data_IF_793438909104
#
_entry.id   IF_793438909104
#
_cell.length_a   1.000
_cell.length_b   1.000
_cell.length_c   1.000
_cell.angle_alpha   90.00
_cell.angle_beta   90.00
_cell.angle_gamma   90.00
#
_symmetry.space_group_name_H-M   'P 1'
#
loop_
_entity.id
_entity.type
_entity.pdbx_description
1 polymer ?
#
# COMPACT_ATOMS: atom_id res chain seq x y z
N UNK A 1 -36.72 -11.42 -12.02
CA UNK A 1 -35.61 -10.31 -12.48
C UNK A 1 -34.28 -11.06 -11.69
N UNK A 2 -33.24 -11.09 -13.10
CA UNK A 2 -32.13 -12.20 -12.51
C UNK A 2 -31.23 -10.87 -12.19
N UNK A 3 -29.99 -10.94 -11.19
CA UNK A 3 -29.44 -10.84 -10.63
C UNK A 3 -28.26 -9.81 -12.06
N UNK A 4 -27.38 -9.19 -12.08
CA UNK A 4 -26.41 -8.68 -13.54
C UNK A 4 -25.04 -9.58 -12.68
N UNK A 5 -24.41 -9.79 -14.28
CA UNK A 5 -23.43 -11.08 -14.00
C UNK A 5 -22.68 -10.34 -12.87
N UNK A 6 -22.39 -9.59 -12.75
CA UNK A 6 -21.22 -9.38 -11.71
C UNK A 6 -21.03 -9.70 -10.24
N UNK A 7 -22.61 -9.97 -9.83
CA UNK A 7 -23.26 -10.54 -8.41
C UNK A 7 -22.31 -11.99 -8.72
N UNK A 8 -22.86 -12.85 -9.64
CA UNK A 8 -22.00 -13.98 -10.04
C UNK A 8 -20.70 -13.82 -9.93
N UNK A 9 -19.53 -13.09 -9.80
CA UNK A 9 -18.48 -13.41 -9.77
C UNK A 9 -17.94 -13.31 -8.23
N UNK A 10 -18.43 -13.24 -7.45
CA UNK A 10 -18.07 -12.73 -5.92
C UNK A 10 -18.98 -14.03 -5.00
N UNK A 11 -19.99 -14.44 -5.54
CA UNK A 11 -20.50 -15.99 -5.16
C UNK A 11 -19.78 -17.86 -5.16
N UNK A 12 -18.55 -17.72 -4.90
CA UNK A 12 -17.36 -18.79 -5.18
C UNK A 12 -17.21 -18.74 -3.87
N UNK A 13 -18.45 -19.42 -3.04
CA UNK A 13 -17.99 -20.21 -1.60
C UNK A 13 -16.65 -21.26 -2.01
N UNK A 14 -15.84 -21.12 -1.01
CA UNK A 14 -15.07 -22.20 -0.86
C UNK A 14 -14.26 -23.00 -1.43
N UNK A 15 -13.96 -22.82 -2.13
CA UNK A 15 -12.41 -23.46 -2.46
C UNK A 15 -11.28 -22.66 -1.98
N UNK A 16 -10.41 -24.04 -1.14
CA UNK A 16 -9.45 -22.81 -0.15
C UNK A 16 -8.55 -22.15 -0.91
N UNK A 17 -8.64 -20.84 -0.35
CA UNK A 17 -7.40 -20.03 -0.62
C UNK A 17 -6.08 -20.26 -0.63
N UNK A 18 -5.15 -20.80 -1.70
CA UNK A 18 -3.62 -20.12 -1.92
C UNK A 18 -4.09 -19.10 -2.97
N UNK A 19 -3.70 -18.24 -2.20
CA UNK A 19 -3.38 -17.38 -2.76
C UNK A 19 -2.29 -17.25 -4.28
N UNK A 20 -2.58 -16.72 -5.26
CA UNK A 20 -1.55 -17.08 -6.44
C UNK A 20 -0.06 -17.15 -6.35
N UNK A 21 0.50 -17.92 -6.09
CA UNK A 21 1.90 -18.13 -5.66
C UNK A 21 2.40 -17.42 -7.45
N UNK A 22 2.92 -15.96 -6.22
CA UNK A 22 4.13 -15.78 -7.30
C UNK A 22 5.16 -16.17 -7.58
N UNK A 23 5.00 -16.71 -8.97
CA UNK A 23 5.96 -17.44 -9.67
C UNK A 23 6.83 -16.45 -10.27
N UNK A 24 7.94 -16.05 -9.16
CA UNK A 24 9.19 -15.34 -9.41
C UNK A 24 10.19 -16.31 -9.32
N UNK A 25 10.76 -15.98 -10.49
CA UNK A 25 11.74 -16.34 -10.79
C UNK A 25 12.76 -15.93 -9.36
N UNK A 26 13.04 -17.21 -8.39
CA UNK A 26 12.68 -16.80 -6.40
C UNK A 26 14.31 -16.01 -5.86
N UNK A 27 15.38 -15.46 -7.33
CA UNK A 27 16.55 -14.74 -6.84
C UNK A 27 16.50 -13.28 -6.74
N UNK A 28 15.76 -12.26 -6.98
CA UNK A 28 15.88 -11.02 -6.79
C UNK A 28 14.71 -10.11 -6.34
N UNK A 29 13.94 -10.43 -5.50
CA UNK A 29 13.13 -9.83 -4.75
C UNK A 29 12.17 -10.30 -3.28
N UNK A 30 12.92 -10.87 -2.67
CA UNK A 30 12.54 -11.05 -1.26
C UNK A 30 13.42 -9.96 -0.39
N UNK A 31 13.79 -9.02 -0.38
CA UNK A 31 14.84 -7.97 0.62
C UNK A 31 13.67 -6.46 0.72
N UNK A 32 12.20 -6.55 0.33
CA UNK A 32 11.67 -5.46 0.78
C UNK A 32 10.95 -5.43 2.06
N UNK A 33 11.06 -4.20 2.65
CA UNK A 33 10.62 -3.74 3.97
C UNK A 33 9.55 -4.20 4.24
N UNK A 34 9.15 -5.30 5.32
CA UNK A 34 7.87 -5.18 5.91
C UNK A 34 7.72 -4.94 7.11
N UNK A 35 6.37 -4.70 7.75
CA UNK A 35 6.21 -4.06 9.51
C UNK A 35 5.78 -5.34 10.11
N UNK A 36 6.13 -5.54 11.11
CA UNK A 36 5.22 -6.43 12.18
C UNK A 36 5.33 -5.76 13.49
N UNK A 37 4.53 -6.14 14.30
CA UNK A 37 4.21 -5.56 15.72
C UNK A 37 4.48 -6.67 16.59
N UNK A 38 5.37 -6.32 17.25
CA UNK A 38 5.66 -6.99 18.51
C UNK A 38 5.63 -6.25 19.60
N UNK A 39 5.36 -7.00 20.89
CA UNK A 39 5.45 -6.37 21.99
C UNK A 39 4.75 -4.83 21.67
N UNK A 40 3.88 -4.56 21.62
CA UNK A 40 3.01 -3.46 21.37
C UNK A 40 3.95 -2.17 20.30
N UNK A 41 4.95 -2.84 20.01
CA UNK A 41 5.75 -1.58 19.03
C UNK A 41 5.46 -2.00 17.14
N UNK A 42 5.94 -1.34 16.56
CA UNK A 42 6.12 -2.06 15.25
C UNK A 42 7.52 -1.94 14.91
N UNK A 43 8.23 -2.74 13.95
CA UNK A 43 9.09 -3.11 13.23
C UNK A 43 9.09 -3.16 11.93
N UNK A 44 9.76 -2.23 11.38
CA UNK A 44 10.74 -2.84 9.94
C UNK A 44 11.69 -3.69 10.02
N UNK A 45 11.37 -4.69 8.66
CA UNK A 45 12.09 -5.59 8.77
C UNK A 45 12.85 -5.49 7.40
N UNK A 46 14.39 -5.80 7.18
CA UNK A 46 14.88 -6.16 6.20
C UNK A 46 16.06 -7.10 6.32
N UNK A 47 16.24 -7.51 5.03
CA UNK A 47 17.98 -7.80 5.16
C UNK A 47 18.95 -6.68 4.94
N UNK A 48 18.59 -5.87 4.96
CA UNK A 48 19.99 -4.53 4.67
C UNK A 48 19.58 -3.22 5.67
N UNK A 49 20.36 -3.10 6.50
CA UNK A 49 20.32 -1.93 7.48
C UNK A 49 20.57 -0.58 6.92
N UNK A 50 20.87 -0.34 5.59
CA UNK A 50 21.15 1.17 5.01
C UNK A 50 19.43 1.35 4.50
N UNK A 51 18.76 0.11 3.98
CA UNK A 51 17.53 -0.05 3.18
C UNK A 51 16.48 0.89 4.74
N UNK A 52 16.95 -0.24 6.02
CA UNK A 52 15.84 0.19 7.07
C UNK A 52 16.30 1.73 7.12
N UNK A 53 17.42 2.22 7.24
CA UNK A 53 18.04 3.85 7.75
C UNK A 53 17.38 4.51 6.73
N UNK A 54 17.32 4.55 5.35
CA UNK A 54 16.29 5.39 4.52
C UNK A 54 15.07 5.35 4.94
N UNK A 55 13.95 4.06 4.91
CA UNK A 55 12.97 4.28 5.66
C UNK A 55 13.09 4.77 6.91
N UNK A 56 13.43 4.89 7.84
CA UNK A 56 13.66 5.05 9.28
C UNK A 56 13.50 7.23 9.20
N UNK A 57 14.54 7.07 7.61
CA UNK A 57 14.63 9.07 7.87
C UNK A 57 13.38 9.49 7.61
N UNK A 58 12.92 8.72 6.08
CA UNK A 58 11.91 9.41 5.83
C UNK A 58 10.77 9.14 6.70
N UNK A 59 10.75 8.50 6.90
CA UNK A 59 9.34 8.20 8.40
C UNK A 59 9.87 9.64 9.18
N UNK A 60 11.03 9.91 9.93
CA UNK A 60 11.12 10.52 10.71
C UNK A 60 11.08 12.02 10.62
N UNK A 61 11.63 12.11 8.60
CA UNK A 61 10.91 13.62 8.28
C UNK A 61 9.62 13.88 7.87
N UNK A 62 8.99 12.67 7.97
CA UNK A 62 7.40 12.96 7.72
C UNK A 62 6.59 13.63 9.25
N UNK A 63 7.47 12.89 10.26
CA UNK A 63 6.83 13.15 11.75
C UNK A 63 7.36 14.44 12.12
N UNK A 64 5.91 15.54 12.21
CA UNK A 64 6.81 16.41 12.60
C UNK A 64 7.34 16.60 14.37
N UNK A 65 7.39 15.71 14.76
CA UNK A 65 8.14 15.57 16.23
C UNK A 65 9.10 15.70 16.16
N UNK A 66 9.91 16.92 17.16
CA UNK A 66 11.49 16.91 17.36
C UNK A 66 12.31 15.65 17.91
N UNK A 67 11.65 14.44 17.80
CA UNK A 67 12.13 13.74 18.54
C UNK A 67 13.60 13.27 18.48
N UNK A 68 14.36 12.86 19.43
CA UNK A 68 15.53 12.28 19.46
C UNK A 68 15.53 11.04 19.62
N UNK A 69 15.18 10.40 18.20
CA UNK A 69 15.11 9.26 17.39
C UNK A 69 16.19 8.49 17.07
N UNK A 70 16.89 7.84 17.46
CA UNK A 70 18.27 7.19 16.97
C UNK A 70 17.60 6.31 16.12
N UNK A 71 18.49 5.91 15.28
CA UNK A 71 18.40 4.76 14.30
C UNK A 71 19.56 4.04 14.36
N UNK A 72 18.92 2.55 15.15
CA UNK A 72 19.68 1.50 15.63
C UNK A 72 19.00 -0.17 15.15
N UNK A 73 20.18 -0.68 14.41
CA UNK A 73 19.79 -1.82 12.92
C UNK A 73 20.31 -2.69 14.05
N UNK A 74 19.64 -3.51 14.50
CA UNK A 74 19.06 -4.79 15.06
C UNK A 74 19.05 -5.97 14.23
N UNK A 75 20.54 -6.84 14.85
CA UNK A 75 20.52 -8.37 14.14
C UNK A 75 19.01 -8.93 15.02
N UNK A 76 18.64 -10.33 13.82
CA UNK A 76 17.38 -10.99 14.87
C UNK A 76 17.81 -11.86 14.62
N UNK A 77 18.00 -12.79 15.43
CA UNK A 77 17.37 -14.53 15.46
C UNK A 77 16.43 -15.37 14.67
N UNK A 78 15.31 -14.54 13.90
CA UNK A 78 14.12 -14.96 13.47
C UNK A 78 15.01 -15.50 12.21
N UNK A 79 15.39 -16.36 12.39
CA UNK A 79 15.43 -17.35 10.62
C UNK A 79 13.97 -17.74 10.66
N UNK A 80 13.89 -17.11 8.92
CA UNK A 80 12.39 -17.31 8.13
C UNK A 80 11.50 -18.53 8.36
N UNK A 81 11.27 -18.82 9.42
CA UNK A 81 10.45 -20.30 9.61
C UNK A 81 9.19 -20.38 8.68
N UNK A 82 8.79 -19.11 8.53
CA UNK A 82 7.76 -19.37 7.31
C UNK A 82 8.25 -19.08 5.38
N UNK A 83 9.66 -19.34 5.14
CA UNK A 83 10.17 -18.92 4.41
C UNK A 83 10.99 -20.24 3.69
N UNK A 84 11.43 -21.22 4.34
CA UNK A 84 12.19 -22.58 4.03
C UNK A 84 13.65 -22.09 3.27
N UNK A 85 14.45 -21.39 4.34
CA UNK A 85 16.00 -20.82 3.92
C UNK A 85 16.24 -22.15 3.95
N UNK A 86 16.89 -22.46 2.55
CA UNK A 86 17.67 -23.99 1.64
C UNK A 86 18.99 -23.50 1.66
N UNK A 87 19.41 -22.82 2.04
CA UNK A 87 21.00 -21.91 1.89
C UNK A 87 21.92 -21.65 3.36
N UNK A 88 23.10 -22.37 3.72
CA UNK A 88 23.19 -21.79 5.12
C UNK A 88 23.82 -20.61 4.43
N UNK A 89 23.66 -19.66 4.67
CA UNK A 89 24.44 -17.69 5.03
C UNK A 89 23.85 -17.65 6.14
N UNK A 90 24.55 -16.22 7.00
CA UNK A 90 23.89 -15.88 8.09
C UNK A 90 23.29 -14.74 7.64
N UNK A 91 21.77 -15.05 7.13
CA UNK A 91 20.69 -13.90 6.73
C UNK A 91 19.99 -13.92 7.83
N UNK A 92 20.51 -13.06 8.60
CA UNK A 92 19.68 -12.54 9.94
C UNK A 92 18.85 -10.97 9.19
N UNK A 93 17.96 -11.12 9.51
CA UNK A 93 16.98 -10.53 8.98
C UNK A 93 17.14 -8.98 10.39
N UNK A 94 16.95 -7.67 9.89
CA UNK A 94 17.68 -7.22 10.86
C UNK A 94 16.75 -5.93 10.57
N UNK A 95 16.35 -5.24 11.95
CA UNK A 95 14.85 -4.75 12.25
C UNK A 95 15.26 -3.86 12.95
N UNK A 96 14.47 -2.47 13.08
CA UNK A 96 14.23 -1.19 13.42
C UNK A 96 12.40 -1.00 13.81
N UNK A 97 12.72 -0.80 14.92
CA UNK A 97 11.94 0.35 15.89
C UNK A 97 10.96 1.51 15.31
N UNK A 98 9.86 1.56 14.29
CA UNK A 98 9.34 2.74 13.67
C UNK A 98 7.75 2.87 14.87
N UNK A 99 7.41 2.28 15.68
CA UNK A 99 6.20 2.54 16.24
C UNK A 99 5.44 4.16 16.29
N UNK A 100 6.86 5.11 16.88
CA UNK A 100 6.56 6.33 17.45
C UNK A 100 6.96 7.18 16.19
N UNK A 101 7.11 6.84 15.04
CA UNK A 101 6.89 7.74 13.82
C UNK A 101 6.03 7.31 12.61
N UNK A 102 5.29 6.59 12.88
CA UNK A 102 3.90 6.30 11.88
C UNK A 102 2.98 7.21 12.41
N UNK A 103 2.15 7.70 11.58
CA UNK A 103 0.87 7.83 11.72
C UNK A 103 -0.26 7.02 13.18
N UNK A 104 -0.78 7.62 13.69
CA UNK A 104 -1.57 7.02 14.61
C UNK A 104 -2.60 5.69 14.05
N UNK A 105 -2.95 7.03 12.46
CA UNK A 105 -3.91 6.02 11.45
C UNK A 105 -3.86 4.81 11.45
N UNK A 106 -2.43 4.87 11.11
CA UNK A 106 -1.53 3.51 10.45
C UNK A 106 -1.48 2.44 11.68
N UNK A 107 -1.03 2.99 12.74
CA UNK A 107 -0.97 2.16 13.79
C UNK A 107 -2.18 1.51 14.17
N UNK A 108 -3.10 2.59 14.53
CA UNK A 108 -4.74 1.61 15.09
C UNK A 108 -5.53 1.26 14.35
N UNK A 109 -5.18 1.23 12.50
CA UNK A 109 -6.04 -0.01 11.51
C UNK A 109 -4.88 -1.16 11.21
N UNK A 110 -3.48 -1.21 11.21
CA UNK A 110 -2.70 -1.97 10.78
C UNK A 110 -3.44 -3.22 11.08
N UNK A 111 -3.84 -4.57 10.48
CA UNK A 111 -4.39 -5.92 10.63
C UNK A 111 -5.94 -5.50 11.07
N UNK A 112 -6.63 -4.76 10.55
CA UNK A 112 -7.82 -4.83 10.93
C UNK A 112 -8.64 -4.99 10.08
N UNK A 113 -9.35 -5.80 10.33
CA UNK A 113 -10.16 -6.35 9.31
C UNK A 113 -11.88 -5.64 9.68
N UNK A 114 -12.18 -4.52 8.30
CA UNK A 114 -13.40 -3.91 8.26
C UNK A 114 -14.14 -4.53 7.08
N UNK A 115 -15.19 -4.73 7.67
CA UNK A 115 -16.37 -5.22 6.56
C UNK A 115 -17.33 -3.67 6.52
N UNK A 116 -17.32 -3.62 4.85
CA UNK A 116 -18.04 -2.48 4.05
C UNK A 116 -17.36 -1.47 3.94
N UNK A 117 -16.00 -1.25 4.33
CA UNK A 117 -15.20 -0.42 4.36
C UNK A 117 -14.04 -0.80 2.98
N UNK A 118 -13.64 0.09 1.91
CA UNK A 118 -13.11 -0.27 0.88
C UNK A 118 -11.52 0.49 0.72
N UNK A 119 -10.75 -0.29 -0.15
CA UNK A 119 -9.07 0.63 -0.43
C UNK A 119 -9.79 2.02 -0.46
N UNK A 120 -10.25 2.58 -1.23
CA UNK A 120 -10.76 4.34 -1.21
C UNK A 120 -10.91 4.80 -0.13
N UNK A 121 -11.69 4.12 0.97
CA UNK A 121 -11.99 4.92 2.17
C UNK A 121 -10.77 4.90 3.25
N UNK A 122 -9.91 4.38 2.79
CA UNK A 122 -8.69 4.19 3.49
C UNK A 122 -8.00 5.60 3.41
N UNK A 123 -7.39 5.91 2.08
CA UNK A 123 -6.79 6.99 1.53
C UNK A 123 -7.81 8.12 1.93
N UNK A 124 -9.26 8.10 1.95
CA UNK A 124 -9.81 9.48 2.14
C UNK A 124 -10.13 10.04 3.90
N UNK A 125 -9.90 9.05 4.35
CA UNK A 125 -9.82 8.71 6.12
C UNK A 125 -8.38 9.05 6.40
N UNK A 126 -7.05 8.54 5.93
CA UNK A 126 -6.21 9.22 6.02
C UNK A 126 -5.66 10.48 5.66
N UNK A 127 -6.44 10.84 4.82
CA UNK A 127 -6.56 12.83 4.48
C UNK A 127 -7.10 13.56 5.07
N UNK A 128 -7.82 12.48 5.78
CA UNK A 128 -9.28 13.70 6.48
C UNK A 128 -10.36 14.01 6.14
N UNK A 129 -10.26 13.60 4.49
CA UNK A 129 -11.49 13.83 3.44
C UNK A 129 -13.11 13.10 3.95
N UNK A 130 -13.23 12.32 4.50
CA UNK A 130 -13.80 11.66 5.63
C UNK A 130 -13.81 11.51 7.01
N UNK A 131 -14.83 11.92 7.56
CA UNK A 131 -14.53 10.90 9.15
C UNK A 131 -14.69 10.59 10.32
N UNK A 132 -15.09 9.13 9.45
CA UNK A 132 -15.46 8.23 9.67
C UNK A 132 -15.55 6.74 8.48
N UNK A 133 -15.02 5.75 8.93
CA UNK A 133 -14.99 4.43 8.13
C UNK A 133 -16.49 4.37 7.37
N UNK A 134 -16.53 4.43 5.94
CA UNK A 134 -17.38 3.66 5.56
C UNK A 134 -17.22 2.86 3.92
N UNK A 135 -18.24 2.75 3.23
CA UNK A 135 -18.05 2.42 1.69
C UNK A 135 -17.91 4.01 1.27
N UNK A 136 -16.94 4.24 0.32
CA UNK A 136 -16.66 5.28 -0.62
C UNK A 136 -16.88 4.70 -2.01
N UNK A 137 -17.01 5.20 -2.87
CA UNK A 137 -17.24 4.91 -4.32
C UNK A 137 -15.89 5.61 -5.00
N UNK A 138 -15.76 4.52 -6.18
CA UNK A 138 -14.83 5.17 -7.07
C UNK A 138 -15.07 6.41 -7.69
N UNK A 139 -16.24 7.36 -7.75
CA UNK A 139 -16.67 8.44 -8.63
C UNK A 139 -16.25 9.66 -7.49
N UNK A 140 -16.19 9.25 -6.03
CA UNK A 140 -15.99 10.03 -5.00
C UNK A 140 -14.95 9.87 -4.70
N UNK A 141 -13.99 8.53 -4.67
CA UNK A 141 -12.51 8.92 -4.89
C UNK A 141 -11.77 9.41 -5.92
N UNK A 142 -12.44 9.52 -6.77
CA UNK A 142 -11.96 10.58 -8.19
C UNK A 142 -11.97 11.52 -8.19
N UNK A 143 -13.14 12.27 -7.59
CA UNK A 143 -13.42 13.80 -7.12
C UNK A 143 -12.63 13.93 -5.93
N UNK A 144 -12.07 13.29 -5.21
CA UNK A 144 -10.65 13.78 -4.35
C UNK A 144 -9.81 14.15 -4.62
N UNK A 145 -9.43 12.66 -5.79
CA UNK A 145 -8.10 13.40 -6.52
C UNK A 145 -7.62 14.06 -7.23
N UNK A 146 -8.65 14.39 -7.91
CA UNK A 146 -8.43 15.22 -9.34
C UNK A 146 -8.88 16.77 -9.09
N UNK A 147 -9.37 17.48 -7.22
CA UNK A 147 -9.75 18.20 -7.10
C UNK A 147 -8.24 19.36 -6.84
N UNK A 148 -7.75 19.77 -7.95
CA UNK A 148 -7.08 20.74 -7.74
C UNK A 148 -6.74 21.16 -6.21
N UNK A 149 -7.59 21.90 -5.74
CA UNK A 149 -6.99 22.71 -4.71
C UNK A 149 -6.59 21.61 -3.13
N UNK A 150 -7.09 20.45 -3.48
CA UNK A 150 -6.84 19.75 -2.35
C UNK A 150 -5.41 18.59 -2.88
N UNK A 151 -5.54 18.15 -4.07
CA UNK A 151 -4.40 17.40 -4.63
C UNK A 151 -3.64 18.07 -6.02
N UNK A 152 -2.41 17.79 -5.85
CA UNK A 152 -1.62 17.75 -7.11
C UNK A 152 -0.78 16.93 -7.51
N UNK A 153 -1.28 16.30 -8.92
CA UNK A 153 -0.43 15.09 -9.22
C UNK A 153 1.11 15.35 -9.59
N UNK A 154 1.33 14.65 -9.08
CA UNK A 154 3.07 13.77 -8.67
C UNK A 154 3.38 13.61 -10.32
N UNK A 155 4.57 14.36 -11.15
CA UNK A 155 5.58 13.56 -11.84
C UNK A 155 7.13 13.66 -11.96
N UNK A 156 7.38 13.73 -10.86
CA UNK A 156 8.71 12.93 -11.04
C UNK A 156 8.63 11.79 -9.54
N UNK A 157 9.93 11.22 -9.21
CA UNK A 157 10.17 10.54 -8.15
C UNK A 157 10.76 11.18 -6.72
N UNK A 158 11.51 12.33 -6.93
CA UNK A 158 12.01 13.29 -6.24
C UNK A 158 10.55 14.61 -5.33
N UNK A 159 9.04 13.86 -6.42
CA UNK A 159 8.29 14.69 -5.57
C UNK A 159 7.24 13.77 -4.79
N UNK A 160 8.03 12.44 -4.51
CA UNK A 160 7.04 11.00 -3.82
C UNK A 160 7.50 11.52 -2.44
N UNK A 161 6.20 11.38 -1.23
CA UNK A 161 6.39 11.61 0.00
C UNK A 161 5.77 10.86 0.77
N UNK A 162 5.80 10.81 2.20
CA UNK A 162 5.18 9.64 2.99
C UNK A 162 3.36 10.57 2.97
N UNK A 163 2.18 9.88 2.77
CA UNK A 163 1.27 10.26 2.41
C UNK A 163 1.02 10.44 0.83
N UNK A 164 1.58 10.31 -0.10
CA UNK A 164 1.27 10.12 -1.68
C UNK A 164 0.39 9.41 -1.59
N UNK A 165 -0.95 9.69 -2.35
CA UNK A 165 -1.92 8.56 -2.99
C UNK A 165 -1.52 8.14 -4.00
N UNK A 166 -1.44 6.92 -4.31
CA UNK A 166 -1.38 6.04 -5.32
C UNK A 166 -3.03 5.72 -5.87
N UNK A 167 -2.98 6.11 -7.55
CA UNK A 167 -4.56 5.32 -7.60
C UNK A 167 -4.09 4.91 -8.81
N UNK A 168 -4.99 3.29 -8.66
CA UNK A 168 -4.74 2.39 -9.45
C UNK A 168 -5.67 2.41 -10.85
N UNK A 169 -5.84 2.71 -12.31
CA UNK A 169 -6.84 2.28 -12.77
C UNK A 169 -6.76 1.82 -14.45
N UNK A 170 -8.13 1.45 -14.71
CA UNK A 170 -8.01 0.49 -15.78
C UNK A 170 -8.72 1.39 -16.44
N UNK A 171 -8.27 1.32 -18.10
CA UNK A 171 -8.48 2.11 -19.51
C UNK A 171 -9.99 1.72 -19.75
N UNK A 172 -10.17 0.29 -19.67
CA UNK A 172 -11.23 -0.07 -20.62
C UNK A 172 -12.75 -0.53 -19.43
N UNK A 173 -12.29 -0.19 -17.52
CA UNK A 173 -13.46 0.13 -16.68
C UNK A 173 -13.93 1.93 -16.78
N UNK A 174 -13.30 2.48 -17.56
CA UNK A 174 -13.91 3.98 -18.66
C UNK A 174 -15.37 3.73 -19.13
N UNK A 175 -15.54 2.33 -19.53
CA UNK A 175 -16.74 2.29 -20.10
C UNK A 175 -17.99 2.58 -19.03
N UNK A 176 -17.88 2.23 -17.35
CA UNK A 176 -19.14 2.66 -16.66
C UNK A 176 -19.12 3.82 -16.16
N UNK A 177 -18.18 4.80 -16.01
CA UNK A 177 -18.42 6.01 -15.25
C UNK A 177 -17.16 6.83 -16.33
N UNK A 178 -17.89 6.84 -17.26
CA UNK A 178 -17.67 8.37 -18.03
C UNK A 178 -16.87 9.67 -17.56
N UNK A 179 -17.23 9.97 -16.30
CA UNK A 179 -16.88 11.54 -15.83
C UNK A 179 -15.57 11.05 -14.87
N UNK A 180 -15.47 9.89 -14.02
CA UNK A 180 -14.55 8.95 -13.33
C UNK A 180 -13.63 8.21 -13.04
N UNK A 181 -13.19 7.92 -13.98
CA UNK A 181 -11.78 6.76 -14.32
C UNK A 181 -12.63 5.39 -13.89
N UNK A 182 -11.67 4.45 -14.82
CA UNK A 182 -11.84 3.32 -14.14
C UNK A 182 -11.12 2.63 -13.10
N UNK A 183 -11.45 3.34 -12.06
CA UNK A 183 -10.47 3.66 -10.11
C UNK A 183 -10.59 1.79 -10.35
N UNK A 184 -9.67 1.36 -10.11
CA UNK A 184 -9.47 -0.08 -9.79
C UNK A 184 -9.24 -0.37 -8.02
N UNK A 185 -8.06 1.07 -7.96
CA UNK A 185 -7.56 0.93 -6.28
C UNK A 185 -7.44 1.78 -5.87
N UNK A 186 -6.76 2.07 -4.26
CA UNK A 186 -6.08 3.51 -3.81
C UNK A 186 -5.71 2.91 -2.96
N UNK A 187 -4.44 3.91 -2.52
CA UNK A 187 -3.81 3.54 -1.42
C UNK A 187 -2.48 5.09 -0.92
N UNK A 188 -1.98 4.51 0.31
CA UNK A 188 -1.24 5.89 0.32
C UNK A 188 0.16 5.38 0.53
N UNK A 189 1.29 6.17 0.41
CA UNK A 189 2.44 5.60 0.56
C UNK A 189 3.03 6.14 1.88
N UNK A 190 3.71 5.33 2.63
CA UNK A 190 4.65 5.20 3.82
C UNK A 190 5.95 5.74 3.18
N UNK A 191 6.88 5.00 2.59
CA UNK A 191 7.72 5.04 1.98
C UNK A 191 7.65 5.13 0.30
N UNK A 192 8.66 5.12 -0.61
CA UNK A 192 8.67 4.59 -1.91
C UNK A 192 8.15 3.46 -2.26
N UNK A 193 8.91 2.56 -1.03
CA UNK A 193 8.37 0.93 -1.46
C UNK A 193 7.83 0.20 -0.41
N UNK A 194 6.81 1.08 0.88
CA UNK A 194 6.58 0.92 1.75
C UNK A 194 4.91 1.40 1.59
N UNK A 195 3.73 1.00 1.37
CA UNK A 195 2.40 1.47 1.23
C UNK A 195 1.34 0.96 2.29
N UNK A 196 0.80 1.74 2.67
CA UNK A 196 -1.11 1.52 3.47
C UNK A 196 -1.74 0.79 3.07
N UNK A 197 -2.27 0.09 2.84
CA UNK A 197 -3.48 -0.28 1.94
C UNK A 197 -4.54 -1.74 2.73
N UNK A 198 -5.49 -2.16 1.63
CA UNK A 198 -6.06 -2.97 1.64
C UNK A 198 -5.80 -3.85 0.26
N UNK A 199 -5.02 -4.78 0.96
CA UNK A 199 -5.08 -5.57 -0.34
C UNK A 199 -5.67 -7.22 -0.43
N UNK A 200 -6.55 -6.96 -1.16
CA UNK A 200 -7.45 -7.89 -1.79
C UNK A 200 -8.59 -7.86 -1.97
N UNK A 201 -9.33 -8.56 -2.91
CA UNK A 201 -10.43 -8.74 -3.70
C UNK A 201 -11.95 -8.84 -2.65
N UNK A 202 -11.38 -9.49 -1.68
CA UNK A 202 -12.61 -9.29 -0.52
C UNK A 202 -12.43 -8.53 0.16
N UNK A 203 -13.70 -7.85 1.10
CA UNK A 203 -14.36 -7.06 2.34
C UNK A 203 -13.41 -7.30 2.97
N UNK A 204 -13.11 -8.62 3.46
CA UNK A 204 -12.25 -8.84 4.79
C UNK A 204 -11.10 -9.01 4.45
N UNK A 205 -10.38 -8.37 3.92
CA UNK A 205 -8.70 -8.69 3.67
C UNK A 205 -8.64 -7.45 5.07
N UNK A 206 -7.50 -7.41 5.77
CA UNK A 206 -7.52 -5.99 6.60
C UNK A 206 -6.56 -5.24 5.67
N UNK A 207 -6.56 -3.72 6.52
CA UNK A 207 -5.45 -2.77 6.27
C UNK A 207 -4.15 -3.15 6.80
N UNK A 208 -3.31 -2.96 5.88
CA UNK A 208 -2.01 -3.81 5.99
C UNK A 208 -0.84 -2.41 5.32
N UNK A 209 0.38 -2.22 6.25
CA UNK A 209 1.33 -1.95 5.62
C UNK A 209 2.57 -3.43 5.51
N UNK A 210 2.68 -2.75 4.02
CA UNK A 210 2.98 -3.79 2.90
C UNK A 210 4.00 -3.06 1.89
N UNK A 211 4.98 -4.18 1.57
CA UNK A 211 5.80 -3.63 0.04
C UNK A 211 4.58 -3.62 -1.30
N UNK A 212 4.88 -2.33 -2.06
CA UNK A 212 4.03 -1.97 -2.65
C UNK A 212 4.18 -2.82 -4.21
N UNK A 213 5.44 -3.62 -4.37
CA UNK A 213 5.28 -4.82 -5.40
C UNK A 213 4.16 -6.12 -5.22
N UNK A 214 3.48 -6.36 -3.98
CA UNK A 214 2.57 -6.68 -4.09
C UNK A 214 1.09 -6.19 -3.96
N UNK A 215 1.05 -4.94 -3.88
CA UNK A 215 -0.08 -4.29 -5.17
C UNK A 215 0.12 -3.93 -6.06
N UNK A 216 0.99 -3.89 -6.59
CA UNK A 216 1.15 -4.03 -7.99
C UNK A 216 1.12 -5.48 -8.67
N UNK A 217 1.51 -6.60 -8.36
CA UNK A 217 1.38 -7.99 -8.38
C UNK A 217 -0.05 -8.31 -8.32
N UNK A 218 -0.66 -7.88 -7.49
CA UNK A 218 -2.15 -8.13 -7.25
C UNK A 218 -2.97 -7.30 -8.08
N UNK A 219 -2.82 -6.18 -8.28
CA UNK A 219 -3.43 -5.62 -9.63
C UNK A 219 -3.12 -5.89 -10.85
N UNK A 220 -1.79 -6.33 -11.36
CA UNK A 220 -1.09 -6.12 -12.66
C UNK A 220 -0.74 -5.25 -13.01
N UNK A 221 -0.19 -4.24 -12.68
CA UNK A 221 0.02 -3.02 -13.29
C UNK A 221 1.67 -3.32 -13.42
N UNK A 222 1.66 -3.32 -14.80
CA UNK A 222 3.33 -3.32 -15.29
C UNK A 222 4.17 -1.97 -14.85
N UNK A 223 5.92 -2.71 -14.70
CA UNK A 223 7.14 -1.82 -14.53
C UNK A 223 6.51 -0.14 -14.91
N UNK A 224 6.81 -0.75 -16.58
CA UNK A 224 6.55 0.78 -17.43
C UNK A 224 4.95 1.47 -17.18
N UNK A 225 4.65 0.97 -16.77
CA UNK A 225 2.94 1.24 -16.43
C UNK A 225 2.79 2.07 -14.97
N UNK A 226 4.13 2.43 -14.15
CA UNK A 226 3.66 2.52 -12.75
C UNK A 226 4.71 4.13 -13.26
N UNK A 227 4.87 4.39 -14.35
CA UNK A 227 5.96 5.49 -14.71
C UNK A 227 4.85 6.77 -14.89
N UNK A 228 5.55 7.67 -14.48
CA UNK A 228 4.83 9.55 -14.79
C UNK A 228 4.39 9.46 -16.26
N UNK A 229 5.24 9.09 -16.61
CA UNK A 229 4.84 9.30 -18.26
C UNK A 229 4.21 7.74 -18.77
N UNK A 230 3.06 7.58 -18.39
CA UNK A 230 2.33 6.41 -18.40
C UNK A 230 2.30 6.37 -19.86
N UNK A 231 2.99 5.04 -20.38
CA UNK A 231 2.38 4.49 -22.06
C UNK A 231 0.92 4.71 -22.49
N UNK A 232 0.66 4.96 -23.74
CA UNK A 232 -0.76 4.81 -24.61
C UNK A 232 -1.52 3.24 -24.10
N UNK A 233 -0.36 2.10 -24.64
CA UNK A 233 -0.26 0.56 -24.52
C UNK A 233 -0.26 0.16 -23.38
N UNK A 234 -0.71 1.21 -21.87
CA UNK A 234 -0.82 1.03 -20.72
C UNK A 234 -2.14 0.90 -20.53
N UNK A 235 -3.06 -0.47 -20.53
CA UNK A 235 -4.09 -0.67 -19.67
C UNK A 235 -4.47 -0.15 -18.48
N UNK A 236 -3.91 -1.13 -17.05
CA UNK A 236 -3.97 -0.55 -16.08
C UNK A 236 -2.57 0.04 -15.81
N UNK A 237 -2.95 0.94 -15.08
CA UNK A 237 -1.87 1.91 -14.53
C UNK A 237 -2.12 2.49 -13.11
N UNK A 238 -1.17 3.57 -12.69
CA UNK A 238 -0.95 4.25 -11.70
C UNK A 238 -0.62 5.23 -12.33
N UNK A 239 -1.19 6.53 -11.04
CA UNK A 239 -0.82 8.01 -10.89
C UNK A 239 -0.83 8.21 -9.49
N UNK A 240 -0.01 9.01 -9.04
CA UNK A 240 0.62 9.61 -8.09
C UNK A 240 0.31 10.74 -7.34
N UNK A 241 -0.43 11.46 -6.60
CA UNK A 241 -0.73 12.33 -5.99
C UNK A 241 -0.31 12.92 -4.88
N UNK A 242 0.05 14.05 -4.65
CA UNK A 242 0.30 14.96 -3.22
C UNK A 242 -0.60 15.54 -2.77
N UNK A 243 -1.35 14.81 -1.91
CA UNK A 243 -2.97 15.96 -1.36
C UNK A 243 -2.55 16.76 0.03
N UNK A 244 -3.63 17.73 0.47
CA UNK A 244 -3.51 17.81 1.64
C UNK A 244 -4.18 17.48 2.76
N UNK A 245 -3.62 17.09 4.09
CA UNK A 245 -4.61 16.52 5.15
C UNK A 245 -6.14 17.91 5.37
N UNK A 246 -7.44 17.42 5.51
CA UNK A 246 -7.96 18.47 5.93
C UNK A 246 -7.37 18.91 7.49
N UNK A 247 -7.37 20.20 7.82
CA UNK A 247 -7.44 20.59 9.14
C UNK A 247 -8.07 20.59 10.55
#
# INVERSE_FOLDING_TARGET
>A
MSPPLWAKVFDTEANGDQMPQLSTTEGDRWWLPFLKKENNSFYLYSDNCQKLEHHFEVLKASNQSESKLSFTCEATNQCKEELNCRTPAPNFLKKVNVGSLLDDYVVKNHLRVQDGVNCWNNVLLFHGEVKKERFVSAREFHAFVTDRQKCQQVTSENEIRYGTVVAIRDKNELKFDPQGGGELHGFFLVTEDLVFSKNGPNATYPYELQPIERIWATFSVPELCREFNVPESCRTYATYYNCKAED
#
